data_IF_184193635354
#
_entry.id   IF_184193635354
#
_cell.length_a   1.000
_cell.length_b   1.000
_cell.length_c   1.000
_cell.angle_alpha   90.00
_cell.angle_beta   90.00
_cell.angle_gamma   90.00
#
_symmetry.space_group_name_H-M   'P 1'
#
loop_
_entity.id
_entity.type
_entity.pdbx_description
1 polymer ?
#
# COMPACT_ATOMS: atom_id res chain seq x y z
N UNK A 1 -6.93 -1.32 1.55
CA UNK A 1 -7.03 0.03 1.93
C UNK A 1 -6.32 1.08 1.15
N UNK A 2 -7.03 2.14 0.54
CA UNK A 2 -5.73 3.03 0.40
C UNK A 2 -6.44 4.72 0.81
N UNK A 3 -5.70 5.36 1.09
CA UNK A 3 -5.87 6.47 1.42
C UNK A 3 -4.52 7.45 1.87
N UNK A 4 -4.72 8.88 1.72
CA UNK A 4 -3.57 9.83 1.65
C UNK A 4 -2.70 9.17 2.95
N UNK A 5 -3.17 9.32 4.18
CA UNK A 5 -2.80 9.14 5.77
C UNK A 5 -2.16 7.28 5.47
N UNK A 6 -2.61 6.44 5.24
CA UNK A 6 -2.50 5.22 5.13
C UNK A 6 -2.00 4.86 4.14
N UNK A 7 -1.91 5.25 3.05
CA UNK A 7 -0.99 4.83 1.45
C UNK A 7 -1.95 3.48 0.82
N UNK A 8 -1.18 2.55 0.96
CA UNK A 8 -2.09 1.14 0.38
C UNK A 8 -1.82 0.20 1.67
N UNK A 9 -2.50 -0.07 2.37
CA UNK A 9 -2.59 -1.10 3.34
C UNK A 9 -3.18 -2.51 2.94
N UNK A 10 -2.32 -3.64 2.69
CA UNK A 10 -3.01 -4.92 3.00
C UNK A 10 -3.96 -5.49 3.74
N UNK A 11 -5.16 -6.16 3.25
CA UNK A 11 -6.10 -6.31 4.25
C UNK A 11 -5.85 -8.46 4.08
N UNK A 12 -6.56 -8.80 5.77
CA UNK A 12 -5.20 -10.45 5.57
C UNK A 12 -6.74 -10.80 6.18
N UNK A 13 -7.44 -10.42 6.90
CA UNK A 13 -8.97 -10.97 7.51
C UNK A 13 -10.04 -9.72 7.34
N UNK A 14 -11.09 -10.85 6.92
CA UNK A 14 -12.45 -9.94 7.27
C UNK A 14 -13.77 -10.50 8.00
N UNK A 15 -14.30 -9.95 8.57
CA UNK A 15 -15.46 -10.86 9.10
C UNK A 15 -14.91 -12.11 10.08
N UNK A 16 -13.99 -12.03 10.65
CA UNK A 16 -13.14 -13.15 11.32
C UNK A 16 -12.26 -14.46 10.57
N UNK A 17 -12.53 -14.10 9.33
CA UNK A 17 -12.00 -15.14 8.14
C UNK A 17 -10.89 -14.55 7.64
N UNK A 18 -9.35 -15.42 7.33
CA UNK A 18 -8.18 -15.21 7.02
C UNK A 18 -8.72 -15.45 5.51
N UNK A 19 -7.94 -14.25 5.01
CA UNK A 19 -8.01 -14.36 3.70
C UNK A 19 -6.14 -15.27 3.34
N UNK A 20 -6.30 -16.31 2.60
CA UNK A 20 -5.75 -16.91 1.79
C UNK A 20 -4.70 -17.29 3.71
N UNK A 21 -3.30 -17.17 3.20
CA UNK A 21 -2.50 -17.15 4.20
C UNK A 21 -2.38 -16.45 5.88
N UNK A 22 -3.16 -15.70 5.27
CA UNK A 22 -3.12 -14.02 6.51
C UNK A 22 -1.91 -13.41 6.27
N UNK A 23 -1.33 -13.81 4.94
CA UNK A 23 0.01 -12.54 4.21
C UNK A 23 -0.85 -11.86 3.56
N UNK A 24 0.08 -10.48 3.25
CA UNK A 24 -0.20 -9.64 1.91
C UNK A 24 0.13 -10.52 0.84
N UNK A 25 -0.50 -10.81 -0.01
CA UNK A 25 -0.79 -11.15 -1.53
C UNK A 25 0.34 -10.78 -2.21
N UNK A 26 0.89 -11.02 -3.46
CA UNK A 26 2.12 -11.05 -4.39
C UNK A 26 1.75 -9.60 -5.09
N UNK A 27 0.52 -9.39 -5.61
CA UNK A 27 0.25 -8.12 -6.57
C UNK A 27 -0.19 -7.04 -5.27
N UNK A 28 -0.61 -7.23 -4.18
CA UNK A 28 -0.66 -5.70 -3.12
C UNK A 28 0.64 -5.36 -2.39
N UNK A 29 1.62 -6.43 -2.26
CA UNK A 29 3.37 -6.16 -2.18
C UNK A 29 3.52 -5.27 -3.49
N UNK A 30 3.24 -5.69 -4.65
CA UNK A 30 4.07 -4.78 -5.86
C UNK A 30 3.56 -3.31 -6.03
N UNK A 31 2.11 -3.39 -5.42
CA UNK A 31 1.64 -1.93 -5.46
C UNK A 31 1.94 -1.07 -4.51
N UNK A 32 2.24 -1.66 -3.23
CA UNK A 32 2.94 -1.17 -2.10
C UNK A 32 4.00 -0.85 -2.32
N UNK A 33 5.16 -1.35 -3.11
CA UNK A 33 7.03 -0.97 -3.20
C UNK A 33 6.36 -0.17 -4.47
N UNK A 34 5.66 -0.30 -5.89
CA UNK A 34 5.43 0.71 -6.41
C UNK A 34 5.06 2.56 -6.05
N UNK A 35 4.39 2.18 -5.09
CA UNK A 35 3.77 3.84 -4.41
C UNK A 35 4.86 4.24 -3.58
N UNK A 36 5.56 2.98 -3.28
CA UNK A 36 6.76 3.94 -2.23
C UNK A 36 8.05 4.56 -2.81
N UNK A 37 8.18 3.75 -4.34
CA UNK A 37 8.98 4.29 -5.23
C UNK A 37 8.91 5.68 -5.55
N UNK A 38 7.21 5.62 -6.05
CA UNK A 38 6.47 6.82 -6.64
C UNK A 38 6.38 8.22 -6.05
N UNK A 39 6.21 8.01 -4.52
CA UNK A 39 6.47 8.97 -3.70
C UNK A 39 7.48 10.09 -3.12
N UNK A 40 8.73 9.27 -3.46
CA UNK A 40 10.22 10.03 -3.23
C UNK A 40 10.28 10.44 -4.64
N UNK A 41 9.65 10.68 -5.62
CA UNK A 41 10.45 11.06 -7.07
C UNK A 41 9.04 12.57 -7.37
N UNK A 42 7.82 11.80 -7.10
CA UNK A 42 6.97 12.59 -7.48
C UNK A 42 6.51 13.75 -6.30
N UNK A 43 6.17 14.97 -6.93
CA UNK A 43 5.66 15.69 -5.68
C UNK A 43 5.61 17.45 -6.51
N UNK A 44 5.45 18.32 -6.54
CA UNK A 44 5.31 19.64 -6.10
C UNK A 44 6.63 20.10 -5.33
N UNK A 45 8.05 21.03 -6.21
CA UNK A 45 8.59 21.66 -5.00
C UNK A 45 8.19 22.40 -4.41
N UNK A 46 8.71 22.81 -2.87
CA UNK A 46 8.17 23.27 -2.14
C UNK A 46 9.68 24.59 -1.75
N UNK A 47 10.67 24.40 -2.60
CA UNK A 47 11.30 25.76 -2.07
C UNK A 47 12.58 24.80 -3.00
N UNK A 48 12.90 26.36 -3.96
CA UNK A 48 13.60 26.77 -5.21
C UNK A 48 15.28 26.14 -4.42
#
# INVERSE_FOLDING_TARGET
>A
LSGTAAEAIPVVKVDGRTIANGKPGPVTKKITEAFKELIKTEGTEIYP
#
